data_IF_471622731498
#
_entry.id   IF_471622731498
#
_cell.length_a   1.000
_cell.length_b   1.000
_cell.length_c   1.000
_cell.angle_alpha   90.00
_cell.angle_beta   90.00
_cell.angle_gamma   90.00
#
_symmetry.space_group_name_H-M   'P 1'
#
loop_
_entity.id
_entity.type
_entity.pdbx_description
1 polymer ?
#
# COMPACT_ATOMS: atom_id res chain seq x y z
N UNK A 1 -2.91 -8.95 -12.49
CA UNK A 1 -2.69 -8.24 -11.50
C UNK A 1 -3.66 -7.13 -10.98
N UNK A 2 -3.93 -6.80 -10.20
CA UNK A 2 -5.09 -6.50 -9.39
C UNK A 2 -4.92 -5.98 -7.83
N UNK A 3 -4.66 -4.57 -7.41
CA UNK A 3 -3.99 -3.77 -7.01
C UNK A 3 -5.24 -3.70 -5.62
N UNK A 4 -4.92 -4.64 -4.17
CA UNK A 4 -6.16 -4.56 -3.12
C UNK A 4 -5.29 -3.78 -2.20
N UNK A 5 -6.38 -2.99 -1.75
CA UNK A 5 -6.11 -1.85 -0.78
C UNK A 5 -7.16 -2.25 0.89
N UNK A 6 -6.63 -2.58 1.27
CA UNK A 6 -7.06 -3.05 2.70
C UNK A 6 -7.65 -1.87 3.63
N UNK A 7 -8.53 -1.28 3.97
CA UNK A 7 -8.56 -0.14 4.53
C UNK A 7 -10.27 -0.22 5.86
N UNK A 8 -10.39 0.60 6.74
CA UNK A 8 -11.56 0.53 7.58
C UNK A 8 -12.00 1.96 7.08
N UNK A 9 -13.13 1.31 6.54
CA UNK A 9 -14.14 2.66 6.00
C UNK A 9 -14.59 3.41 7.58
N UNK A 10 -15.46 2.81 8.36
CA UNK A 10 -15.76 3.15 9.76
C UNK A 10 -14.64 3.43 10.61
N UNK A 11 -13.33 4.20 10.38
CA UNK A 11 -12.00 3.86 11.91
C UNK A 11 -13.00 4.91 12.36
N UNK A 12 -12.18 5.13 13.58
CA UNK A 12 -12.51 6.43 14.33
C UNK A 12 -11.55 6.92 14.30
N UNK A 13 -10.30 6.67 13.69
CA UNK A 13 -9.25 7.64 13.84
C UNK A 13 -8.75 8.59 12.38
N UNK A 14 -9.10 9.72 13.08
CA UNK A 14 -8.72 10.56 11.40
C UNK A 14 -7.27 10.26 10.85
N UNK A 15 -6.15 10.24 11.38
CA UNK A 15 -5.16 9.78 10.73
C UNK A 15 -5.17 8.81 9.87
N UNK A 16 -5.30 7.19 10.40
CA UNK A 16 -5.96 6.28 9.19
C UNK A 16 -6.51 6.85 8.46
N UNK A 17 -8.13 7.76 8.59
CA UNK A 17 -8.80 8.10 7.20
C UNK A 17 -7.66 8.80 6.05
N UNK A 18 -7.20 9.68 6.61
CA UNK A 18 -6.59 10.77 5.80
C UNK A 18 -5.46 9.43 4.70
N UNK A 19 -4.40 8.90 6.13
CA UNK A 19 -3.79 8.01 5.24
C UNK A 19 -4.17 6.70 3.87
N UNK A 20 -5.75 6.56 4.10
CA UNK A 20 -6.17 5.59 3.31
C UNK A 20 -6.60 6.46 2.30
N UNK A 21 -6.80 7.38 2.05
CA UNK A 21 -7.66 8.86 1.24
C UNK A 21 -6.39 8.82 0.38
N UNK A 22 -5.19 8.81 0.90
CA UNK A 22 -4.36 9.58 0.33
C UNK A 22 -3.63 8.58 -0.71
N UNK A 23 -3.55 7.02 0.05
CA UNK A 23 -3.19 6.05 -1.36
C UNK A 23 -4.29 6.05 -2.08
N UNK A 24 -5.64 5.77 -2.17
CA UNK A 24 -6.47 5.86 -3.09
C UNK A 24 -6.48 7.12 -3.98
N UNK A 25 -6.18 8.27 -3.49
CA UNK A 25 -6.21 9.61 -3.93
C UNK A 25 -4.86 9.49 -5.27
N UNK A 26 -3.97 8.78 -5.17
CA UNK A 26 -3.19 8.80 -5.23
C UNK A 26 -2.89 7.36 -6.54
N UNK A 27 -3.87 6.71 -6.21
CA UNK A 27 -4.23 5.15 -7.18
C UNK A 27 -4.72 5.73 -8.47
N UNK A 28 -6.11 6.42 -8.05
CA UNK A 28 -6.75 7.04 -9.28
C UNK A 28 -5.98 8.25 -9.84
N UNK A 29 -5.13 9.48 -9.36
CA UNK A 29 -4.37 10.19 -10.28
C UNK A 29 -3.71 9.55 -11.17
N UNK A 30 -3.08 8.08 -10.76
CA UNK A 30 -2.28 7.47 -11.66
C UNK A 30 -2.91 6.60 -12.36
N UNK A 31 -4.26 6.30 -12.54
CA UNK A 31 -4.84 5.69 -13.26
C UNK A 31 -4.72 4.22 -12.94
N UNK A 32 -4.22 3.70 -12.21
CA UNK A 32 -3.84 2.47 -11.82
C UNK A 32 -5.23 1.79 -11.06
N UNK A 33 -5.58 0.44 -11.41
CA UNK A 33 -6.52 -0.47 -11.02
C UNK A 33 -6.73 -0.88 -10.15
N UNK A 34 -7.72 -0.43 -8.96
CA UNK A 34 -7.33 -1.28 -7.58
C UNK A 34 -9.24 -1.48 -7.09
N UNK A 35 -9.01 -2.38 -5.95
CA UNK A 35 -10.22 -2.86 -4.84
C UNK A 35 -10.15 -2.83 -3.85
N UNK A 36 -11.07 -1.79 -3.34
CA UNK A 36 -11.17 -1.57 -1.80
C UNK A 36 -11.97 -2.57 -0.83
N UNK A 37 -10.90 -3.11 -0.18
CA UNK A 37 -11.37 -4.24 0.96
C UNK A 37 -11.40 -3.67 2.20
N UNK A 38 -12.78 -3.30 2.22
CA UNK A 38 -13.03 -2.64 3.86
C UNK A 38 -13.07 -4.18 5.21
N UNK A 39 -12.23 -3.94 5.92
CA UNK A 39 -11.66 -4.79 7.03
C UNK A 39 -12.46 -4.30 8.55
N UNK A 40 -13.54 -3.08 8.58
CA UNK A 40 -14.38 -2.58 9.77
C UNK A 40 -15.57 -3.30 9.28
N UNK A 41 -16.04 -3.64 7.93
CA UNK A 41 -17.38 -4.34 8.78
C UNK A 41 -17.62 -5.73 7.50
N UNK A 42 -16.71 -6.13 7.57
CA UNK A 42 -16.06 -7.30 6.54
C UNK A 42 -14.56 -8.06 7.54
N UNK A 43 -15.56 -9.09 8.33
CA UNK A 43 -14.40 -10.12 8.68
C UNK A 43 -13.47 -10.91 7.84
N UNK A 44 -13.67 -11.56 6.63
CA UNK A 44 -13.48 -12.23 5.96
C UNK A 44 -11.48 -11.53 5.20
N UNK A 45 -12.14 -9.92 5.26
CA UNK A 45 -11.05 -9.56 4.90
C UNK A 45 -9.97 -8.83 5.97
N UNK A 46 -10.31 -8.50 7.00
CA UNK A 46 -9.82 -8.38 8.32
C UNK A 46 -8.89 -9.60 8.67
N UNK A 47 -9.36 -10.71 8.63
CA UNK A 47 -8.40 -11.71 9.66
C UNK A 47 -7.63 -12.34 8.10
N UNK A 48 -7.78 -12.07 6.83
CA UNK A 48 -6.93 -12.41 5.28
C UNK A 48 -6.23 -11.31 5.54
N UNK A 49 -6.24 -9.72 5.53
CA UNK A 49 -5.34 -9.37 6.00
C UNK A 49 -4.43 -9.25 6.67
N UNK A 50 -4.65 -9.44 8.45
CA UNK A 50 -3.81 -9.80 9.30
C UNK A 50 -2.84 -10.99 9.57
N UNK A 51 -3.38 -11.92 8.65
CA UNK A 51 -2.67 -13.09 8.75
C UNK A 51 -1.04 -12.91 7.21
N UNK A 52 -2.00 -12.29 5.97
CA UNK A 52 -0.93 -12.13 5.14
C UNK A 52 -0.04 -11.25 4.79
N UNK A 53 -0.43 -10.13 6.11
CA UNK A 53 0.94 -9.11 6.05
C UNK A 53 2.30 -9.88 7.00
N UNK A 54 3.74 -9.83 6.12
CA UNK A 54 4.62 -10.58 6.69
C UNK A 54 4.69 -10.27 8.05
N UNK A 55 5.44 -11.32 8.50
CA UNK A 55 5.43 -10.97 10.24
C UNK A 55 6.58 -10.28 10.56
N UNK A 56 7.44 -9.68 10.20
CA UNK A 56 8.37 -8.91 9.82
C UNK A 56 8.38 -7.63 9.72
N UNK A 57 7.17 -7.14 9.07
CA UNK A 57 6.37 -5.93 8.56
C UNK A 57 5.00 -6.00 9.66
N UNK A 58 4.62 -6.60 10.58
CA UNK A 58 3.94 -6.88 11.93
C UNK A 58 4.47 -5.34 13.09
N UNK A 59 3.69 -4.78 13.44
CA UNK A 59 4.22 -4.14 15.19
C UNK A 59 4.45 -4.86 15.62
N UNK A 60 5.77 -4.28 16.50
CA UNK A 60 6.33 -5.60 17.33
C UNK A 60 5.26 -5.89 18.78
N UNK A 61 4.35 -4.73 18.86
CA UNK A 61 2.78 -4.90 20.06
C UNK A 61 1.76 -4.84 18.78
N UNK A 62 0.92 -5.27 18.70
CA UNK A 62 -0.74 -5.08 18.29
C UNK A 62 -1.01 -5.54 16.41
N UNK A 63 -1.74 -5.04 16.17
CA UNK A 63 -1.69 -5.98 14.89
C UNK A 63 -1.50 -4.54 13.67
N UNK A 64 -1.52 -5.17 12.35
CA UNK A 64 -1.18 -4.50 11.20
C UNK A 64 -2.74 -3.09 11.24
N UNK A 65 -2.26 -1.84 10.67
CA UNK A 65 -3.50 -1.19 10.48
C UNK A 65 -3.77 -0.72 9.04
N UNK A 66 -4.98 -0.66 8.37
CA UNK A 66 -4.88 -0.34 7.39
C UNK A 66 -4.33 1.46 7.12
N UNK A 67 -4.09 1.70 6.15
CA UNK A 67 -4.04 0.76 5.17
C UNK A 67 -3.04 0.12 4.47
N UNK A 68 -3.30 -1.14 3.95
CA UNK A 68 -2.48 -2.17 4.03
C UNK A 68 -2.55 -2.44 2.36
N UNK A 69 -1.44 -2.70 1.23
CA UNK A 69 -1.53 -2.66 0.08
C UNK A 69 -0.95 -4.20 -0.51
N UNK A 70 -1.70 -4.51 -1.16
CA UNK A 70 -1.03 -6.16 -2.07
C UNK A 70 -1.89 -5.94 -3.73
N UNK A 71 -0.41 -6.65 -4.38
CA UNK A 71 -0.65 -7.25 -5.33
C UNK A 71 -1.26 -8.45 -5.63
N UNK A 72 -2.16 -8.54 -5.70
CA UNK A 72 -3.04 -10.13 -5.58
C UNK A 72 -3.07 -10.36 -3.97
N UNK A 73 -2.50 -11.41 -3.62
CA UNK A 73 -1.30 -12.04 -2.93
C UNK A 73 0.00 -11.63 -2.38
N UNK A 74 0.68 -10.46 -2.95
CA UNK A 74 1.70 -9.82 -2.97
C UNK A 74 1.60 -9.12 -2.21
N UNK A 75 2.23 -8.86 -0.91
CA UNK A 75 2.23 -7.71 0.15
C UNK A 75 3.34 -7.06 -0.38
N UNK A 76 2.85 -5.58 -0.76
CA UNK A 76 3.35 -4.18 -1.12
C UNK A 76 3.66 -4.03 0.24
N UNK A 77 2.79 -3.25 0.89
CA UNK A 77 3.67 -2.68 1.95
C UNK A 77 2.27 -1.77 2.82
N UNK A 78 2.60 -0.93 3.66
CA UNK A 78 1.32 -0.36 4.26
C UNK A 78 1.93 1.22 3.79
N UNK A 79 1.54 2.10 4.81
CA UNK A 79 1.57 3.65 4.36
C UNK A 79 2.50 4.01 4.45
N UNK A 80 3.78 3.62 5.10
CA UNK A 80 4.44 4.54 5.43
C UNK A 80 5.88 3.94 3.99
N UNK A 81 5.62 2.11 3.94
CA UNK A 81 6.44 1.94 3.11
C UNK A 81 5.99 2.91 1.56
N UNK A 82 4.66 2.67 1.26
CA UNK A 82 3.96 3.43 -0.03
C UNK A 82 4.48 5.07 -0.06
N UNK A 83 4.36 5.44 0.84
CA UNK A 83 4.88 7.11 1.05
C UNK A 83 6.52 7.44 0.63
N UNK A 84 7.11 6.36 1.45
CA UNK A 84 8.58 6.37 0.32
C UNK A 84 8.62 5.88 -0.99
N UNK A 85 7.75 5.48 -1.43
CA UNK A 85 7.86 4.78 -2.99
C UNK A 85 7.67 6.28 -3.52
N UNK A 86 6.07 6.79 -2.77
CA UNK A 86 5.77 7.91 -3.41
C UNK A 86 6.89 9.14 -3.55
N UNK A 87 7.57 9.18 -2.38
CA UNK A 87 9.11 10.60 -2.53
C UNK A 87 10.23 9.68 -3.91
N UNK A 88 10.63 8.41 -3.14
CA UNK A 88 11.43 7.95 -4.79
C UNK A 88 10.51 8.11 -5.89
N UNK A 89 9.63 8.82 -6.33
CA UNK A 89 8.45 8.02 -8.01
C UNK A 89 9.06 6.20 -8.00
N UNK A 90 8.60 5.78 -7.12
CA UNK A 90 9.28 4.11 -7.37
C UNK A 90 7.68 3.60 -6.83
N UNK A 91 6.73 4.38 -6.84
CA UNK A 91 5.54 3.68 -6.61
C UNK A 91 4.83 1.99 -7.83
N UNK A 92 5.12 2.50 -8.74
CA UNK A 92 5.04 0.90 -9.98
C UNK A 92 5.93 -0.08 -9.31
N UNK A 93 7.10 0.00 -9.16
CA UNK A 93 8.22 -0.92 -8.19
C UNK A 93 7.38 -1.58 -6.84
N UNK A 94 6.91 -0.48 -5.77
CA UNK A 94 6.18 -0.93 -4.61
C UNK A 94 5.10 -2.02 -5.02
N UNK A 95 4.08 -1.02 -6.23
CA UNK A 95 2.92 -2.33 -6.70
C UNK A 95 3.41 -3.38 -6.92
N UNK A 96 4.44 -3.81 -8.09
CA UNK A 96 4.87 -4.94 -8.69
C UNK A 96 4.13 -4.81 -9.93
N UNK A 97 4.23 -3.35 -10.61
CA UNK A 97 3.72 -3.09 -11.32
C UNK A 97 4.60 -2.51 -12.70
N UNK A 98 4.82 -2.78 -14.23
CA UNK A 98 5.52 -2.18 -15.23
C UNK A 98 5.08 -0.74 -15.34
N UNK A 99 5.59 0.16 -14.90
CA UNK A 99 5.74 1.47 -15.44
C UNK A 99 5.04 2.18 -16.82
N UNK A 100 4.23 2.81 -17.10
CA UNK A 100 3.76 3.76 -17.97
C UNK A 100 4.81 4.28 -18.88
N UNK A 101 4.97 3.90 -20.57
CA UNK A 101 6.05 4.45 -21.10
C UNK A 101 6.38 6.16 -20.82
N UNK A 102 7.84 6.52 -20.56
CA UNK A 102 7.98 7.71 -19.66
C UNK A 102 8.06 8.47 -18.65
N UNK A 103 7.38 7.40 -17.89
CA UNK A 103 7.33 7.43 -16.40
C UNK A 103 9.24 7.40 -15.67
N UNK A 104 9.17 8.62 -15.20
CA UNK A 104 10.64 8.60 -14.81
C UNK A 104 10.93 8.12 -13.17
N UNK A 105 11.17 7.10 -12.77
CA UNK A 105 12.21 6.77 -11.67
C UNK A 105 13.32 7.17 -11.55
N UNK A 106 13.26 8.44 -10.21
CA UNK A 106 14.08 8.84 -9.34
C UNK A 106 15.52 7.53 -9.70
N UNK A 107 16.29 7.82 -10.23
CA UNK A 107 17.76 6.64 -10.13
C UNK A 107 18.01 7.16 -8.43
N UNK A 108 18.31 6.24 -7.70
CA UNK A 108 18.80 6.39 -6.44
C UNK A 108 20.41 6.36 -7.38
N UNK A 109 21.19 7.34 -6.77
CA UNK A 109 22.49 7.78 -6.85
C UNK A 109 23.25 6.90 -5.80
N UNK A 110 22.50 6.29 -5.09
CA UNK A 110 23.32 5.74 -3.53
C UNK A 110 23.85 4.17 -4.24
N UNK A 111 23.29 3.50 -5.04
CA UNK A 111 23.59 2.08 -5.48
C UNK A 111 24.43 2.01 -6.27
N UNK A 112 25.69 3.03 -6.62
CA UNK A 112 26.60 2.74 -7.84
C UNK A 112 28.11 2.90 -7.69
N UNK A 113 27.63 3.13 -5.90
CA UNK A 113 29.17 3.22 -5.30
C UNK A 113 29.30 1.85 -4.17
N UNK A 114 29.12 0.32 -4.89
CA UNK A 114 29.94 -0.35 -4.75
C UNK A 114 31.29 -1.10 -5.46
#
# INVERSE_FOLDING_TARGET
MVIKVFLASSSGSTAIKKKQQDVLGFLEALKIDYTQLDIASNEENRMWMRENVPGEKKPTNGIPLPPQIFNEESYCGDYETFFEAKEDNSVYEFLGLTPPAGFKQQANIFSMQL
#
